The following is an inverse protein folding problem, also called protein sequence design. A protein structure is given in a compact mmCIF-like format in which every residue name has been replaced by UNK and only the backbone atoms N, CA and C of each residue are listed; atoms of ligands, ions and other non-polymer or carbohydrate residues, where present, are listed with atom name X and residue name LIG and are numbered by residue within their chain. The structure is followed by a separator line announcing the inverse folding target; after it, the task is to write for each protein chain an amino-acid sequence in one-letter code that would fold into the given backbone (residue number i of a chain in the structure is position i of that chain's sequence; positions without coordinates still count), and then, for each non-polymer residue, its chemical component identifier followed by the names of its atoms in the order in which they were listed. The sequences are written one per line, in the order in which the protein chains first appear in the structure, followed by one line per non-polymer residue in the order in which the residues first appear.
data_IF_274608310874
#
_entry.id   IF_274608310874
#
_cell.length_a   1.000
_cell.length_b   1.000
_cell.length_c   1.000
_cell.angle_alpha   90.00
_cell.angle_beta   90.00
_cell.angle_gamma   90.00
#
_symmetry.space_group_name_H-M   'P 1'
#
loop_
_entity.id
_entity.type
_entity.pdbx_description
1 polymer ?
#
# COMPACT_ATOMS: atom_id res chain seq x y z
N UNK A 1 -8.29 19.05 13.45
CA UNK A 1 -7.78 18.24 13.33
C UNK A 1 -8.66 16.85 13.36
N UNK A 2 -9.02 16.26 12.23
CA UNK A 2 -9.76 15.07 12.03
C UNK A 2 -8.86 13.83 12.12
N UNK A 3 -9.38 13.12 13.36
CA UNK A 3 -8.47 11.58 13.99
C UNK A 3 -9.18 10.80 13.77
N UNK A 4 -8.93 9.58 13.24
CA UNK A 4 -9.72 8.46 13.05
C UNK A 4 -9.32 7.71 13.09
N UNK A 5 -9.79 6.53 14.55
CA UNK A 5 -9.24 6.28 15.72
C UNK A 5 -10.04 4.53 14.92
N UNK A 6 -8.73 3.53 14.73
CA UNK A 6 -9.14 2.22 13.92
C UNK A 6 -9.11 1.13 15.13
N UNK A 7 -7.90 0.73 16.07
CA UNK A 7 -7.46 0.47 16.76
C UNK A 7 -8.01 -0.18 18.01
N UNK A 8 -8.68 1.12 18.58
CA UNK A 8 -9.66 1.38 19.48
C UNK A 8 -11.60 1.72 19.25
N UNK A 9 -11.62 1.57 17.85
CA UNK A 9 -12.79 1.65 17.83
C UNK A 9 -13.50 0.56 17.83
N UNK A 10 -14.77 0.98 18.45
CA UNK A 10 -16.50 0.02 19.21
C UNK A 10 -16.92 -0.75 17.95
N UNK A 11 -16.54 0.14 16.95
CA UNK A 11 -17.25 -0.75 15.71
C UNK A 11 -16.16 -2.01 14.84
N UNK A 12 -17.08 -2.96 14.97
CA UNK A 12 -16.49 -4.18 14.40
C UNK A 12 -16.49 -3.68 12.79
N UNK A 13 -15.87 -4.23 11.64
CA UNK A 13 -15.81 -4.09 10.19
C UNK A 13 -17.15 -4.52 9.71
N UNK A 14 -17.86 -3.53 9.25
CA UNK A 14 -18.95 -4.26 8.27
C UNK A 14 -18.69 -4.56 6.54
N UNK A 15 -17.45 -4.40 6.13
CA UNK A 15 -16.92 -4.56 5.51
C UNK A 15 -16.02 -6.12 4.85
N UNK A 16 -15.14 -5.83 6.17
CA UNK A 16 -14.06 -6.65 6.15
C UNK A 16 -13.47 -7.02 7.61
N UNK A 17 -13.82 -8.56 8.06
CA UNK A 17 -13.35 -8.52 9.72
C UNK A 17 -12.18 -9.32 9.99
N UNK A 18 -11.46 -9.65 8.73
CA UNK A 18 -10.02 -10.11 8.92
C UNK A 18 -9.70 -10.34 7.57
N UNK A 19 -7.78 -10.84 6.73
CA UNK A 19 -7.86 -10.36 5.85
C UNK A 19 -8.21 -11.89 5.33
N UNK A 20 -8.55 -11.79 3.64
CA UNK A 20 -9.02 -13.23 3.30
C UNK A 20 -8.09 -14.13 1.93
N UNK A 21 -8.44 -14.90 1.84
CA UNK A 21 -7.63 -15.62 1.19
C UNK A 21 -8.42 -16.60 0.67
N UNK A 22 -8.52 -16.09 -1.31
CA UNK A 22 -9.53 -17.11 -2.33
C UNK A 22 -8.43 -18.02 -2.91
N UNK A 23 -8.82 -19.39 -2.63
CA UNK A 23 -8.09 -20.46 -2.74
C UNK A 23 -6.37 -20.52 -2.19
N UNK A 24 -5.48 -20.63 -2.96
CA UNK A 24 -4.29 -20.49 -2.51
C UNK A 24 -3.52 -19.02 -3.01
N UNK A 25 -4.09 -18.48 -3.81
CA UNK A 25 -2.98 -17.81 -4.61
C UNK A 25 -3.49 -16.21 -4.69
N UNK A 26 -4.54 -15.74 -4.31
CA UNK A 26 -5.39 -14.61 -4.02
C UNK A 26 -5.23 -13.91 -2.76
N UNK A 27 -4.80 -13.19 -2.52
CA UNK A 27 -4.70 -12.42 -1.03
C UNK A 27 -5.49 -11.16 -0.63
N UNK A 28 -6.70 -10.51 -0.16
CA UNK A 28 -7.15 -9.83 0.04
C UNK A 28 -6.57 -9.19 1.49
N UNK A 29 -5.66 -8.32 1.76
CA UNK A 29 -5.03 -7.92 3.05
C UNK A 29 -6.24 -6.60 3.73
N UNK A 30 -6.34 -6.58 4.86
CA UNK A 30 -7.19 -6.28 5.60
C UNK A 30 -6.04 -5.33 6.80
N UNK A 31 -6.31 -4.27 6.36
CA UNK A 31 -5.16 -3.03 7.50
C UNK A 31 -5.48 -2.92 8.78
N UNK A 32 -6.46 -2.76 8.63
CA UNK A 32 -7.89 -2.27 9.94
C UNK A 32 -8.04 -3.12 10.59
N UNK A 33 -7.73 -4.48 10.57
CA UNK A 33 -7.78 -5.35 11.40
C UNK A 33 -9.53 -5.71 12.00
N UNK A 34 -10.38 -5.51 10.99
CA UNK A 34 -11.33 -6.08 11.42
C UNK A 34 -12.93 -4.49 12.25
N UNK A 35 -12.27 -3.85 11.81
CA UNK A 35 -12.73 -2.40 12.79
C UNK A 35 -12.90 -1.42 11.87
N UNK A 36 -14.15 -0.74 11.98
CA UNK A 36 -14.59 0.37 11.36
C UNK A 36 -13.86 1.78 11.94
N UNK A 37 -13.09 2.23 10.92
CA UNK A 37 -12.44 3.64 11.28
C UNK A 37 -13.70 4.76 11.98
N UNK A 38 -13.08 5.34 13.51
CA UNK A 38 -14.37 5.89 13.75
C UNK A 38 -13.67 7.48 14.35
N UNK A 39 -14.25 8.45 13.75
CA UNK A 39 -14.05 9.66 13.72
C UNK A 39 -14.31 10.41 15.54
N UNK A 40 -12.90 10.41 15.94
CA UNK A 40 -13.36 11.05 17.65
C UNK A 40 -13.60 12.46 17.88
N UNK A 41 -14.80 12.77 17.04
CA UNK A 41 -15.56 14.11 17.61
C UNK A 41 -16.29 14.37 18.98
N UNK A 42 -16.41 13.28 19.87
CA UNK A 42 -16.74 13.65 21.38
C UNK A 42 -18.40 13.03 21.22
N UNK A 43 -19.02 12.97 19.93
CA UNK A 43 -20.23 11.80 19.87
C UNK A 43 -20.05 10.49 19.41
N UNK A 44 -20.33 9.83 20.52
CA UNK A 44 -20.56 8.29 19.79
C UNK A 44 -21.61 7.63 18.69
N UNK A 45 -20.80 8.67 17.84
CA UNK A 45 -22.02 7.89 16.46
C UNK A 45 -21.04 8.04 15.11
N UNK A 46 -20.81 6.74 14.02
CA UNK A 46 -19.78 6.71 13.44
C UNK A 46 -20.90 7.16 12.36
N UNK A 47 -21.66 8.45 11.25
CA UNK A 47 -22.57 8.47 10.24
C UNK A 47 -21.61 8.79 9.09
N UNK A 48 -20.96 8.09 8.99
CA UNK A 48 -20.07 7.51 7.54
C UNK A 48 -20.29 6.73 7.01
N UNK A 49 -20.65 7.07 5.54
CA UNK A 49 -20.66 5.86 4.88
C UNK A 49 -19.42 5.18 4.07
N UNK A 50 -19.01 4.11 4.40
CA UNK A 50 -17.95 3.37 4.17
C UNK A 50 -18.29 3.03 2.43
N UNK A 51 -16.92 3.36 1.80
CA UNK A 51 -17.17 2.27 0.49
C UNK A 51 -15.86 1.74 0.02
N UNK A 52 -15.67 0.59 0.32
CA UNK A 52 -14.44 -0.67 -0.10
C UNK A 52 -13.85 -0.02 -1.60
N UNK A 53 -12.78 -0.43 -1.72
CA UNK A 53 -12.00 -0.41 -2.77
C UNK A 53 -10.99 -1.04 -2.97
N UNK A 54 -11.26 -2.21 -4.02
CA UNK A 54 -9.99 -2.95 -4.14
C UNK A 54 -8.79 -2.40 -5.16
N UNK A 55 -7.59 -2.53 -4.44
CA UNK A 55 -6.63 -2.22 -5.11
C UNK A 55 -5.57 -2.96 -5.61
N UNK A 56 -6.01 -3.57 -7.20
CA UNK A 56 -4.84 -4.41 -7.67
C UNK A 56 -3.53 -4.44 -7.77
N UNK A 57 -2.48 -5.61 -7.38
CA UNK A 57 -1.37 -5.54 -8.02
C UNK A 57 -1.01 -5.85 -9.40
N UNK A 58 0.45 -5.29 -9.88
CA UNK A 58 0.89 -6.04 -11.22
C UNK A 58 0.12 -7.70 -11.55
N UNK A 59 0.13 -8.56 -10.52
CA UNK A 59 -0.05 -9.70 -10.73
C UNK A 59 -1.73 -9.92 -10.79
N UNK A 60 -2.18 -9.48 -10.30
CA UNK A 60 -3.76 -9.37 -10.41
C UNK A 60 -4.40 -8.60 -11.70
N UNK A 61 -3.88 -7.38 -11.69
CA UNK A 61 -4.32 -6.97 -13.24
C UNK A 61 -3.47 -7.59 -14.55
N UNK A 62 -2.21 -8.62 -14.41
CA UNK A 62 -2.06 -9.32 -15.40
C UNK A 62 -3.17 -10.63 -15.53
N UNK A 63 -3.74 -11.37 -14.28
CA UNK A 63 -4.69 -12.11 -14.34
C UNK A 63 -5.83 -11.51 -14.79
N UNK A 64 -6.40 -10.63 -14.88
CA UNK A 64 -7.81 -9.74 -15.02
C UNK A 64 -7.21 -9.34 -16.58
N UNK A 65 -6.29 -9.39 -17.38
CA UNK A 65 -6.16 -9.13 -18.38
C UNK A 65 -6.15 -11.04 -19.22
N UNK A 66 -5.57 -11.59 -18.66
CA UNK A 66 -5.94 -12.75 -19.24
C UNK A 66 -6.83 -13.68 -18.99
N UNK A 67 -7.82 -13.00 -18.39
CA UNK A 67 -9.34 -13.42 -17.74
C UNK A 67 -9.82 -12.76 -19.19
N UNK A 68 -9.88 -11.65 -19.48
CA UNK A 68 -10.88 -11.00 -20.34
C UNK A 68 -10.35 -11.84 -21.69
N UNK A 69 -8.97 -11.79 -21.75
CA UNK A 69 -8.35 -12.57 -23.72
C UNK A 69 -8.92 -13.65 -23.62
N UNK A 70 -8.95 -14.30 -22.86
CA UNK A 70 -8.95 -15.81 -22.94
C UNK A 70 -10.54 -16.14 -22.98
N UNK A 71 -11.54 -15.04 -23.09
CA UNK A 71 -13.13 -14.85 -23.43
C UNK A 71 -13.94 -15.07 -21.49
N UNK A 72 -13.01 -15.04 -21.01
CA UNK A 72 -13.55 -15.18 -19.52
C UNK A 72 -14.22 -16.35 -19.39
N UNK A 73 -13.04 -17.45 -19.92
CA UNK A 73 -13.24 -19.12 -19.89
C UNK A 73 -12.56 -19.60 -18.60
N UNK A 74 -11.22 -19.11 -19.31
CA UNK A 74 -9.87 -19.87 -18.48
C UNK A 74 -9.22 -18.80 -16.70
N UNK A 75 -9.99 -18.39 -16.24
CA UNK A 75 -9.71 -17.64 -14.91
C UNK A 75 -9.57 -19.65 -14.29
N UNK A 76 -8.53 -19.45 -13.38
CA UNK A 76 -8.47 -20.55 -11.71
C UNK A 76 -9.75 -19.49 -11.48
N UNK A 77 -10.44 -20.78 -9.89
CA UNK A 77 -11.29 -20.81 -9.77
C UNK A 77 -10.75 -19.44 -8.49
N UNK A 78 -9.84 -19.50 -8.10
CA UNK A 78 -9.62 -18.40 -7.02
C UNK A 78 -9.82 -17.16 -7.87
N UNK A 79 -9.66 -16.54 -9.12
CA UNK A 79 -9.81 -15.16 -9.31
C UNK A 79 -10.74 -15.19 -9.58
N UNK A 80 -12.30 -16.15 -9.90
CA UNK A 80 -13.84 -16.27 -10.36
C UNK A 80 -14.57 -16.00 -8.72
N UNK A 81 -13.76 -16.55 -8.10
CA UNK A 81 -14.32 -16.13 -6.42
C UNK A 81 -13.75 -14.91 -5.62
N UNK A 82 -13.01 -14.08 -6.33
CA UNK A 82 -12.49 -12.93 -5.93
C UNK A 82 -13.57 -12.18 -6.56
N UNK A 83 -13.46 -12.36 -7.91
CA UNK A 83 -14.36 -11.68 -9.03
C UNK A 83 -16.27 -11.79 -8.18
N UNK A 84 -16.79 -12.67 -7.87
CA UNK A 84 -17.68 -13.09 -6.95
C UNK A 84 -17.82 -12.18 -6.06
N UNK A 85 -16.72 -12.19 -4.61
CA UNK A 85 -16.37 -11.52 -3.73
C UNK A 85 -17.05 -9.94 -3.77
N UNK A 86 -16.19 -9.44 -4.73
CA UNK A 86 -15.97 -8.02 -5.00
C UNK A 86 -17.30 -7.06 -5.68
N UNK A 87 -18.13 -8.56 -6.78
CA UNK A 87 -19.21 -8.15 -7.61
C UNK A 87 -20.37 -8.47 -6.15
N UNK A 88 -20.41 -9.09 -5.50
CA UNK A 88 -21.79 -9.36 -4.25
C UNK A 88 -21.99 -8.83 -3.30
N UNK A 89 -20.35 -7.73 -2.84
CA UNK A 89 -20.06 -7.21 -1.88
C UNK A 89 -20.14 -5.54 -2.32
N UNK A 90 -20.59 -5.51 -3.53
CA UNK A 90 -20.60 -4.34 -4.47
C UNK A 90 -18.86 -2.82 -3.66
N UNK A 91 -17.94 -3.60 -4.04
CA UNK A 91 -16.44 -2.98 -4.37
C UNK A 91 -16.28 -2.58 -5.29
N UNK A 92 -15.42 -1.54 -5.64
CA UNK A 92 -14.70 -0.40 -5.96
C UNK A 92 -13.57 -1.69 -6.62
N UNK A 93 -13.22 -1.59 -7.78
CA UNK A 93 -11.97 -2.04 -8.17
C UNK A 93 -11.05 -0.90 -8.96
N UNK A 94 -9.70 -0.58 -8.79
CA UNK A 94 -8.83 0.15 -9.09
C UNK A 94 -7.12 -0.44 -9.44
N UNK A 95 -6.78 0.24 -10.51
CA UNK A 95 -5.22 -0.09 -11.04
C UNK A 95 -4.15 0.70 -10.25
N UNK A 96 -4.96 2.02 -9.56
CA UNK A 96 -3.97 2.44 -9.10
C UNK A 96 -2.43 2.11 -8.64
N UNK A 97 -2.74 0.83 -7.80
CA UNK A 97 -1.70 0.14 -7.34
C UNK A 97 -0.88 0.05 -8.41
N UNK A 98 -1.17 -0.64 -9.93
CA UNK A 98 -0.60 -1.63 -10.48
C UNK A 98 0.25 -0.53 -11.50
N UNK A 99 -0.79 1.12 -11.72
CA UNK A 99 -0.11 2.04 -12.55
C UNK A 99 1.09 2.74 -11.39
N UNK A 100 1.12 3.16 -10.27
CA UNK A 100 2.22 3.49 -9.48
C UNK A 100 3.33 2.48 -9.95
N UNK A 101 3.53 0.85 -9.57
CA UNK A 101 4.46 0.06 -9.75
C UNK A 101 4.91 0.06 -11.00
N UNK A 102 4.23 -0.09 -11.78
CA UNK A 102 4.31 0.04 -13.42
C UNK A 102 5.19 1.63 -14.09
N UNK A 103 4.60 2.46 -13.49
CA UNK A 103 4.96 3.38 -13.80
C UNK A 103 6.85 3.87 -13.25
N UNK A 104 6.61 3.17 -12.04
CA UNK A 104 8.41 3.78 -11.47
C UNK A 104 9.41 2.55 -11.76
N UNK A 105 8.99 0.65 -12.32
CA UNK A 105 9.73 0.43 -12.48
C UNK A 105 10.02 0.14 -13.92
N UNK A 106 9.30 1.04 -15.25
CA UNK A 106 9.40 0.80 -16.60
C UNK A 106 9.87 2.54 -16.97
N UNK A 107 9.99 2.57 -18.85
CA UNK A 107 10.16 3.53 -18.83
C UNK A 107 8.69 4.16 -19.56
N UNK A 108 8.51 5.36 -19.93
CA UNK A 108 6.92 5.96 -20.10
C UNK A 108 6.80 5.22 -21.11
N UNK A 109 7.56 4.67 -22.53
CA UNK A 109 6.85 3.96 -23.29
C UNK A 109 6.08 2.82 -23.06
N UNK A 110 7.03 1.68 -22.66
CA UNK A 110 6.42 0.37 -21.54
C UNK A 110 5.30 0.91 -21.13
N UNK A 111 5.58 1.99 -19.91
CA UNK A 111 4.52 1.99 -19.33
C UNK A 111 3.06 2.31 -19.69
N UNK A 112 2.93 3.05 -20.52
CA UNK A 112 1.82 3.80 -21.67
C UNK A 112 1.36 2.57 -22.19
N UNK A 113 2.26 1.46 -23.10
CA UNK A 113 1.45 0.47 -23.69
C UNK A 113 0.80 -0.67 -23.08
N UNK A 114 1.32 -1.05 -21.95
CA UNK A 114 0.74 -1.75 -21.12
C UNK A 114 -0.39 -1.41 -20.35
N UNK A 115 0.02 -0.33 -19.66
CA UNK A 115 -1.20 -0.02 -18.95
C UNK A 115 -2.42 0.86 -19.86
N UNK A 116 -2.35 0.89 -20.91
CA UNK A 116 -3.38 1.31 -21.66
C UNK A 116 -4.23 -0.19 -22.16
N UNK A 117 -3.49 -0.99 -22.47
CA UNK A 117 -4.06 -2.35 -22.51
C UNK A 117 -4.71 -2.95 -21.31
N UNK A 118 -3.94 -2.70 -20.46
CA UNK A 118 -4.70 -3.47 -18.59
C UNK A 118 -5.62 -2.48 -18.71
N UNK A 119 -5.83 -1.31 -18.49
CA UNK A 119 -6.82 -0.65 -18.02
C UNK A 119 -8.31 -1.06 -18.96
N UNK A 120 -8.13 -1.40 -20.29
CA UNK A 120 -9.15 -1.74 -21.35
C UNK A 120 -9.65 -3.40 -20.66
N UNK A 121 -8.90 -4.03 -20.53
CA UNK A 121 -9.72 -5.16 -19.96
C UNK A 121 -10.63 -4.86 -18.41
N UNK A 122 -9.43 -3.90 -17.59
CA UNK A 122 -10.48 -3.59 -16.30
C UNK A 122 -11.89 -2.94 -16.65
N UNK A 123 -12.05 -1.88 -17.73
CA UNK A 123 -13.10 -1.43 -18.29
C UNK A 123 -14.31 -2.26 -18.84
N UNK A 124 -13.66 -3.57 -19.95
CA UNK A 124 -14.20 -4.45 -19.62
C UNK A 124 -15.16 -5.48 -18.89
N UNK A 125 -14.49 -5.36 -17.39
CA UNK A 125 -15.00 -6.00 -16.46
C UNK A 125 -15.83 -5.03 -15.68
N UNK A 126 -15.46 -3.89 -15.64
CA UNK A 126 -16.35 -2.80 -14.96
C UNK A 126 -18.18 -2.61 -15.98
N UNK A 127 -17.84 -2.89 -17.26
CA UNK A 127 -18.65 -3.19 -18.23
C UNK A 127 -19.66 -4.78 -17.68
N UNK A 128 -19.13 -5.29 -17.18
CA UNK A 128 -19.94 -6.38 -16.45
C UNK A 128 -21.53 -6.04 -16.25
N UNK A 129 -22.31 -7.08 -16.72
CA UNK A 129 -23.44 -7.48 -15.91
C UNK A 129 -23.63 -7.94 -14.71
N UNK A 130 -23.60 -7.68 -13.33
CA UNK A 130 -23.37 -7.94 -12.36
C UNK A 130 -24.29 -8.52 -11.96
N UNK A 131 -25.59 -8.55 -12.44
CA UNK A 131 -26.33 -9.72 -11.58
C UNK A 131 -26.64 -11.12 -12.22
N UNK A 132 -26.42 -10.70 -13.45
CA UNK A 132 -26.25 -11.88 -14.67
C UNK A 132 -24.61 -12.58 -14.04
N UNK A 133 -23.89 -12.24 -13.73
CA UNK A 133 -22.65 -12.40 -12.89
C UNK A 133 -22.96 -13.45 -11.73
N UNK A 134 -23.33 -12.69 -11.10
CA UNK A 134 -24.01 -13.56 -9.46
C UNK A 134 -24.77 -14.68 -9.82
N UNK A 135 -25.99 -14.47 -10.62
CA UNK A 135 -26.47 -15.86 -10.96
C UNK A 135 -26.26 -16.84 -11.82
N UNK A 136 -24.73 -16.82 -12.26
CA UNK A 136 -24.44 -17.82 -13.42
C UNK A 136 -23.22 -17.77 -13.65
N UNK A 137 -22.30 -17.24 -12.86
CA UNK A 137 -20.82 -16.97 -13.06
C UNK A 137 -20.34 -16.38 -14.36
N UNK A 138 -20.84 -16.21 -15.11
CA UNK A 138 -20.78 -16.03 -16.46
C UNK A 138 -20.84 -14.56 -16.64
N UNK A 139 -19.36 -14.34 -17.21
CA UNK A 139 -19.22 -12.51 -17.63
C UNK A 139 -19.67 -12.19 -18.66
N UNK A 140 -20.62 -10.87 -19.20
CA UNK A 140 -21.11 -10.61 -20.00
C UNK A 140 -21.37 -9.62 -19.95
N UNK A 141 -21.36 -8.26 -21.06
CA UNK A 141 -21.30 -6.95 -20.78
C UNK A 141 -22.83 -6.69 -20.77
N UNK A 142 -22.83 -5.43 -19.77
CA UNK A 142 -24.53 -5.06 -19.10
C UNK A 142 -24.81 -4.31 -20.49
N UNK A 143 -26.50 -3.78 -20.23
CA UNK A 143 -27.14 -3.51 -21.23
C UNK A 143 -27.76 -2.00 -20.72
N UNK A 144 -27.33 -1.92 -19.24
CA UNK A 144 -27.62 -0.51 -18.17
C UNK A 144 -26.68 0.46 -19.05
N UNK A 145 -27.38 1.09 -19.55
CA UNK A 145 -26.90 2.37 -20.09
C UNK A 145 -26.15 3.20 -19.09
N UNK A 146 -26.84 3.46 -17.81
CA UNK A 146 -26.00 4.65 -16.93
C UNK A 146 -24.45 3.95 -16.63
N UNK A 147 -24.63 2.75 -16.69
CA UNK A 147 -22.61 2.34 -15.78
C UNK A 147 -22.27 1.87 -17.52
N UNK A 148 -22.64 2.09 -18.47
CA UNK A 148 -22.11 2.22 -19.85
C UNK A 148 -21.54 4.07 -19.86
N UNK A 149 -22.25 4.90 -19.67
CA UNK A 149 -22.00 6.47 -19.39
C UNK A 149 -21.31 6.81 -18.56
N UNK A 150 -21.33 5.86 -16.84
CA UNK A 150 -20.40 6.27 -16.10
C UNK A 150 -18.99 5.67 -16.23
N UNK A 151 -18.86 4.81 -16.91
CA UNK A 151 -17.03 4.71 -17.79
C UNK A 151 -16.58 5.07 -18.52
N UNK A 152 -17.35 4.80 -19.99
CA UNK A 152 -16.74 5.30 -20.91
C UNK A 152 -17.44 7.23 -21.14
N UNK A 153 -18.31 7.52 -20.85
CA UNK A 153 -18.64 8.50 -20.93
C UNK A 153 -18.98 9.27 -22.61
N UNK A 154 -19.23 8.13 -23.55
CA UNK A 154 -19.71 8.52 -25.02
C UNK A 154 -18.34 8.31 -25.64
N UNK A 155 -16.93 7.76 -24.88
CA UNK A 155 -15.64 7.45 -25.76
C UNK A 155 -16.00 5.62 -25.93
N UNK A 156 -15.34 5.29 -27.07
CA UNK A 156 -14.73 4.26 -26.98
C UNK A 156 -13.74 3.28 -25.61
N UNK A 157 -13.49 2.23 -25.42
CA UNK A 157 -12.20 1.58 -24.89
C UNK A 157 -11.33 2.38 -25.09
N UNK A 158 -10.82 2.19 -25.59
CA UNK A 158 -9.92 2.97 -26.49
C UNK A 158 -9.32 4.00 -26.14
N UNK A 159 -10.25 4.96 -26.26
CA UNK A 159 -9.98 6.50 -26.12
C UNK A 159 -10.25 6.74 -24.69
N UNK A 160 -11.01 6.15 -23.74
CA UNK A 160 -11.23 6.30 -22.63
C UNK A 160 -9.71 5.52 -21.21
N UNK A 161 -9.51 4.28 -22.31
CA UNK A 161 -8.11 3.89 -21.57
C UNK A 161 -6.70 4.72 -21.62
N UNK A 162 -6.83 5.42 -23.02
CA UNK A 162 -5.84 6.29 -23.00
C UNK A 162 -6.19 7.07 -22.13
N UNK A 163 -6.86 7.91 -22.04
CA UNK A 163 -7.24 9.16 -21.52
C UNK A 163 -6.91 9.12 -19.77
N UNK A 164 -7.09 7.78 -19.55
CA UNK A 164 -7.48 7.47 -17.73
C UNK A 164 -5.53 7.39 -17.42
N UNK A 165 -4.86 6.59 -18.83
CA UNK A 165 -3.60 6.67 -18.50
C UNK A 165 -2.71 7.92 -18.25
N UNK A 166 -3.34 9.31 -19.47
CA UNK A 166 -2.29 10.02 -19.37
C UNK A 166 -2.68 11.08 -18.70
N UNK A 167 -4.34 10.72 -17.41
CA UNK A 167 -4.43 11.63 -16.79
C UNK A 167 -3.75 11.32 -15.23
N UNK A 168 -3.28 9.92 -15.10
CA UNK A 168 -2.44 9.55 -14.48
C UNK A 168 -0.87 9.85 -14.65
N UNK A 169 -0.19 9.88 -15.24
CA UNK A 169 1.45 10.62 -16.25
C UNK A 169 1.47 11.49 -15.62
N UNK A 170 0.15 12.64 -16.12
CA UNK A 170 0.29 14.47 -15.58
C UNK A 170 0.41 14.33 -14.12
N UNK A 171 -0.47 13.82 -13.50
CA UNK A 171 -0.41 13.73 -12.10
C UNK A 171 0.47 13.35 -11.23
N UNK A 172 1.41 11.99 -11.54
CA UNK A 172 2.16 11.29 -10.84
C UNK A 172 3.42 11.36 -10.98
N UNK A 173 3.86 12.38 -11.07
CA UNK A 173 5.84 11.90 -11.83
C UNK A 173 6.86 12.13 -10.42
N UNK A 174 6.11 12.17 -8.69
CA UNK A 174 6.68 12.82 -7.70
C UNK A 174 6.96 11.65 -7.04
N UNK A 175 6.84 10.33 -6.99
CA UNK A 175 6.73 9.05 -6.05
C UNK A 175 8.46 8.99 -5.97
N UNK A 176 9.10 9.13 -6.73
CA UNK A 176 10.92 8.55 -6.89
C UNK A 176 11.23 8.62 -5.63
N UNK A 177 11.72 10.24 -5.05
CA UNK A 177 11.95 10.30 -3.68
C UNK A 177 11.71 9.44 -2.67
N UNK A 178 10.42 9.25 -2.55
CA UNK A 178 10.11 8.36 -1.19
C UNK A 178 10.50 6.56 -1.51
N UNK A 179 10.87 6.15 -2.48
CA UNK A 179 11.10 4.70 -2.44
C UNK A 179 12.69 4.82 -2.23
N UNK A 180 13.41 6.20 -2.72
CA UNK A 180 14.94 6.52 -2.17
C UNK A 180 15.13 6.44 -0.76
N UNK A 181 14.15 7.40 0.44
CA UNK A 181 14.18 7.72 1.58
C UNK A 181 14.09 6.19 2.10
N UNK A 182 13.16 4.98 1.57
CA UNK A 182 12.88 3.73 1.94
C UNK A 182 13.75 2.85 1.77
N UNK A 183 14.81 3.15 1.60
CA UNK A 183 15.88 2.77 1.20
C UNK A 183 17.47 3.12 1.97
N UNK A 184 17.35 4.18 2.06
CA UNK A 184 18.13 4.80 3.21
C UNK A 184 17.76 4.18 4.69
N UNK A 185 16.62 4.25 5.11
CA UNK A 185 16.17 3.84 6.34
C UNK A 185 16.17 2.31 6.29
N UNK A 186 15.95 1.45 5.76
CA UNK A 186 16.47 0.12 5.49
C UNK A 186 18.22 0.07 5.90
N UNK A 187 19.05 0.68 4.74
CA UNK A 187 19.98 0.55 5.25
C UNK A 187 20.59 1.13 6.71
N UNK A 188 19.88 2.39 7.54
CA UNK A 188 20.23 2.43 8.80
C UNK A 188 19.52 1.79 9.88
N UNK A 189 19.15 1.02 9.67
CA UNK A 189 18.25 -0.04 10.47
C UNK A 189 19.03 -1.03 10.36
N UNK A 190 19.45 -1.68 8.93
CA UNK A 190 20.56 -3.11 9.57
C UNK A 190 22.21 -1.91 10.22
N UNK A 191 22.63 -0.83 9.88
CA UNK A 191 23.97 -0.04 10.52
C UNK A 191 23.23 -0.37 11.97
N UNK A 192 22.60 -0.18 12.33
CA UNK A 192 21.73 0.11 13.86
C UNK A 192 22.29 -0.78 14.78
N UNK A 193 21.95 -2.15 13.42
CA UNK A 193 21.37 -3.09 14.26
C UNK A 193 22.99 -3.55 14.68
N UNK A 194 23.40 -3.79 13.33
CA UNK A 194 24.56 -5.22 13.31
C UNK A 194 26.06 -4.22 13.64
N UNK A 195 25.95 -2.95 13.61
CA UNK A 195 27.56 -2.37 13.55
C UNK A 195 27.60 -1.09 14.66
N UNK A 196 26.54 -0.06 14.35
CA UNK A 196 26.24 1.16 15.17
C UNK A 196 26.17 0.92 16.86
N UNK A 197 24.79 0.21 17.11
CA UNK A 197 24.29 0.45 18.62
C UNK A 197 24.24 -1.02 18.43
N UNK A 198 24.89 -2.26 18.01
CA UNK A 198 24.75 -3.37 17.95
C UNK A 198 24.51 -3.86 19.58
N UNK A 199 24.96 -3.76 20.44
CA UNK A 199 25.42 -4.42 22.48
C UNK A 199 23.82 -2.83 22.95
N UNK A 200 23.46 -2.46 22.01
CA UNK A 200 22.43 -1.34 22.87
C UNK A 200 20.83 -2.20 23.06
N UNK A 201 20.42 -1.45 23.97
CA UNK A 201 19.01 -1.64 24.14
C UNK A 201 18.50 -1.22 22.78
N UNK A 202 17.13 -2.11 22.86
CA UNK A 202 16.14 -1.58 21.73
C UNK A 202 15.56 -0.38 21.60
N UNK A 203 15.48 0.38 22.80
CA UNK A 203 14.68 1.67 22.90
C UNK A 203 15.64 2.65 22.41
N UNK A 204 17.05 2.32 22.54
CA UNK A 204 17.76 3.49 22.60
C UNK A 204 18.33 2.79 21.32
N UNK A 205 17.93 1.68 20.56
CA UNK A 205 17.97 1.66 18.92
C UNK A 205 17.15 2.47 17.88
N UNK A 206 15.93 2.12 18.80
CA UNK A 206 14.83 3.26 18.37
C UNK A 206 14.78 4.39 18.35
N UNK A 207 14.73 4.91 19.52
CA UNK A 207 15.38 6.43 19.49
C UNK A 207 16.61 7.12 18.66
N UNK A 208 17.34 6.33 18.03
CA UNK A 208 18.71 6.67 17.41
C UNK A 208 18.10 6.69 15.67
N UNK A 209 17.06 5.67 15.67
CA UNK A 209 16.74 5.65 14.06
C UNK A 209 15.64 6.71 14.51
N UNK A 210 14.53 7.54 15.52
CA UNK A 210 13.29 8.03 15.30
C UNK A 210 14.93 9.69 14.88
N UNK A 211 15.77 9.87 15.98
CA UNK A 211 16.29 11.17 15.71
C UNK A 211 16.77 10.87 14.32
N UNK A 212 17.77 10.17 13.56
CA UNK A 212 17.80 10.27 12.15
C UNK A 212 16.72 10.57 11.47
N UNK A 213 16.08 10.06 10.92
CA UNK A 213 14.66 10.33 10.69
C UNK A 213 14.56 11.67 10.60
N UNK A 214 14.03 12.05 12.10
CA UNK A 214 13.95 13.53 12.17
C UNK A 214 15.09 14.62 11.72
N UNK A 215 16.73 14.25 11.74
CA UNK A 215 17.27 15.14 11.37
C UNK A 215 17.39 14.98 9.84
N UNK A 216 17.46 14.12 9.35
CA UNK A 216 17.55 13.71 7.99
C UNK A 216 16.39 14.05 7.07
N UNK A 217 15.14 13.94 7.40
CA UNK A 217 13.88 13.85 6.87
C UNK A 217 12.83 14.82 7.14
N UNK A 218 13.31 15.48 8.59
CA UNK A 218 12.11 16.49 9.36
C UNK A 218 11.28 16.04 9.62
N UNK A 219 10.78 14.28 9.24
CA UNK A 219 9.41 13.69 9.47
C UNK A 219 10.30 12.30 9.87
N UNK A 220 9.15 11.63 11.12
CA UNK A 220 8.95 10.36 11.26
C UNK A 220 8.13 9.16 10.20
N UNK A 221 8.82 8.45 9.65
CA UNK A 221 8.07 7.49 8.95
C UNK A 221 7.25 6.17 9.35
N UNK A 222 6.03 6.03 10.45
CA UNK A 222 5.53 5.34 10.74
C UNK A 222 5.26 3.85 10.31
N UNK A 223 5.69 3.07 9.16
CA UNK A 223 5.59 1.67 8.69
C UNK A 223 7.12 1.30 8.60
N UNK A 224 8.21 2.57 8.16
CA UNK A 224 9.84 2.50 8.77
C UNK A 224 10.06 1.98 9.97
N UNK A 225 9.42 2.84 11.51
CA UNK A 225 9.86 2.92 12.25
C UNK A 225 9.29 1.65 13.12
N UNK A 226 7.77 1.24 12.43
CA UNK A 226 7.18 -0.16 12.82
C UNK A 226 7.76 -1.28 12.42
N UNK A 227 8.41 -1.27 11.19
CA UNK A 227 9.69 -2.48 10.72
C UNK A 227 10.41 -1.95 11.36
N UNK A 228 11.30 -0.94 11.69
CA UNK A 228 12.81 -1.04 12.87
C UNK A 228 12.55 -1.39 14.34
N UNK A 229 11.17 -1.74 14.64
CA UNK A 229 11.06 -1.99 16.14
C UNK A 229 11.15 -3.97 16.07
N UNK A 230 10.18 -4.22 14.56
CA UNK A 230 9.74 -5.82 14.51
C UNK A 230 11.89 -6.27 14.11
N UNK A 231 12.29 -5.39 13.47
CA UNK A 231 13.73 -5.97 13.07
C UNK A 231 14.50 -5.95 14.39
N UNK A 232 14.24 -4.97 15.45
CA UNK A 232 15.60 -4.99 16.68
C UNK A 232 14.97 -5.91 17.52
N UNK A 233 13.85 -6.45 17.30
CA UNK A 233 13.59 -7.75 18.26
C UNK A 233 13.39 -8.75 17.89
N UNK A 234 14.35 -8.78 16.48
CA UNK A 234 14.22 -9.98 15.64
C UNK A 234 12.88 -10.64 15.59
N UNK A 235 11.99 -9.98 15.51
CA UNK A 235 9.92 -10.37 15.49
C UNK A 235 10.05 -10.69 13.64
N UNK A 236 10.72 -9.62 13.37
CA UNK A 236 10.75 -9.50 11.38
C UNK A 236 11.51 -10.62 10.85
N UNK A 237 12.19 -11.62 11.56
CA UNK A 237 12.81 -12.37 10.81
C UNK A 237 13.69 -12.43 10.02
N UNK A 238 13.84 -13.57 8.78
CA UNK A 238 14.46 -13.24 7.72
C UNK A 238 14.73 -12.55 6.75
N UNK A 239 13.37 -11.06 7.04
CA UNK A 239 12.48 -10.46 6.30
C UNK A 239 13.63 -9.37 5.45
N UNK A 240 14.63 -8.86 6.41
CA UNK A 240 16.45 -8.75 5.42
C UNK A 240 17.05 -9.14 4.92
N UNK A 241 17.12 -10.19 5.56
CA UNK A 241 18.29 -11.17 5.68
C UNK A 241 19.71 -10.98 5.54
N UNK A 242 20.04 -9.76 5.68
CA UNK A 242 21.43 -9.35 6.07
C UNK A 242 22.04 -9.01 6.84
N UNK A 243 22.83 -9.61 6.89
CA UNK A 243 23.72 -10.25 8.30
C UNK A 243 25.65 -9.94 8.01
N UNK A 244 26.70 -9.72 8.75
CA UNK A 244 28.02 -10.01 8.48
C UNK A 244 28.37 -10.77 7.12
N UNK A 245 29.17 -10.66 6.51
CA UNK A 245 29.19 -11.28 5.44
C UNK A 245 28.25 -11.40 4.57
N UNK A 246 26.66 -11.05 4.49
CA UNK A 246 25.92 -11.08 3.25
C UNK A 246 26.94 -10.44 2.02
N UNK A 247 26.91 -10.86 1.01
CA UNK A 247 27.06 -10.38 -0.37
C UNK A 247 27.01 -8.43 -0.55
N UNK A 248 27.47 -7.78 -0.95
CA UNK A 248 26.98 -6.61 -0.81
C UNK A 248 25.60 -6.10 -2.14
N UNK A 249 25.92 -6.98 -3.09
CA UNK A 249 24.75 -7.34 -4.02
C UNK A 249 23.47 -7.51 -3.87
N UNK A 250 23.39 -8.98 -3.37
CA UNK A 250 22.42 -9.79 -2.72
C UNK A 250 21.74 -8.44 -1.48
N UNK A 251 22.83 -7.64 -0.52
CA UNK A 251 21.70 -6.82 0.48
C UNK A 251 21.13 -5.64 -0.45
N UNK A 252 21.60 -5.03 -1.51
CA UNK A 252 21.60 -4.15 -2.01
C UNK A 252 20.01 -4.47 -2.61
N UNK A 253 19.96 -5.66 -3.31
CA UNK A 253 19.18 -6.48 -3.73
C UNK A 253 17.62 -6.40 -3.12
N UNK A 254 17.81 -7.26 -1.73
CA UNK A 254 16.97 -7.05 -0.54
C UNK A 254 16.64 -6.05 0.13
N UNK A 255 17.39 -5.00 0.03
CA UNK A 255 16.97 -3.69 0.29
C UNK A 255 16.14 -3.24 -0.69
N UNK A 256 16.07 -3.19 -2.13
CA UNK A 256 15.68 -2.36 -2.97
C UNK A 256 13.98 -3.13 -3.36
N UNK A 257 14.05 -4.64 -3.06
CA UNK A 257 13.00 -5.03 -3.07
C UNK A 257 12.27 -5.07 -1.69
N UNK A 258 12.82 -5.03 -0.90
CA UNK A 258 12.15 -4.58 0.31
C UNK A 258 11.71 -3.03 0.39
N UNK A 259 12.09 -2.07 0.00
CA UNK A 259 11.55 -1.12 -0.05
C UNK A 259 10.36 -0.78 -1.22
N UNK A 260 10.23 -1.40 -1.69
CA UNK A 260 9.13 -1.59 -2.70
C UNK A 260 7.85 -2.58 -1.95
N UNK A 261 8.14 -3.81 -1.12
CA UNK A 261 6.87 -3.64 -0.42
C UNK A 261 6.37 -2.73 0.69
N UNK A 262 7.22 -1.95 1.27
CA UNK A 262 7.18 -1.07 2.23
C UNK A 262 6.03 0.12 1.20
N UNK A 263 6.85 0.34 0.33
CA UNK A 263 5.56 1.55 -0.78
C UNK A 263 4.62 0.74 -1.14
N UNK A 264 4.41 -0.50 -1.76
CA UNK A 264 3.20 -0.67 -1.97
C UNK A 264 2.57 -1.11 -1.24
N UNK A 265 2.95 -1.21 0.28
CA UNK A 265 2.01 -1.28 1.33
C UNK A 265 1.46 0.33 1.47
N UNK A 266 2.20 1.56 1.45
CA UNK A 266 1.70 2.93 1.49
C UNK A 266 0.79 3.31 0.32
N UNK A 267 0.75 2.63 -0.67
CA UNK A 267 0.03 3.28 -1.56
C UNK A 267 -1.72 3.21 -1.02
N UNK A 268 -2.98 2.89 0.16
CA UNK A 268 -3.52 3.35 0.54
C UNK A 268 -3.92 4.42 0.71
N UNK A 269 -2.69 4.64 1.51
CA UNK A 269 -2.94 5.92 2.30
C UNK A 269 -2.54 7.13 1.15
N UNK A 270 -2.15 6.98 0.19
CA UNK A 270 -1.73 8.26 -0.60
C UNK A 270 -3.37 8.05 -1.26
N UNK A 271 -4.41 7.28 -1.32
CA UNK A 271 -5.47 7.72 -1.28
C UNK A 271 -6.64 8.33 -0.90
N UNK A 272 -6.43 8.02 0.88
CA UNK A 272 -6.98 7.87 1.79
C UNK A 272 -7.36 9.88 1.24
N UNK A 273 -8.81 9.96 1.72
CA UNK A 273 -9.11 11.51 1.52
C UNK A 273 -10.02 11.84 2.64
N UNK A 274 -9.74 13.26 3.66
CA UNK A 274 -10.72 13.46 4.44
C UNK A 274 -12.20 13.20 3.83
N UNK A 275 -12.99 13.08 4.87
CA UNK A 275 -14.62 12.55 4.58
C UNK A 275 -15.05 14.18 3.65
N UNK A 276 -15.35 13.26 2.64
CA UNK A 276 -16.31 14.55 1.82
C UNK A 276 -17.33 15.03 2.30
N UNK A 277 -18.13 16.38 1.64
CA UNK A 277 -19.20 16.87 2.03
C UNK A 277 -20.52 15.70 2.77
N UNK A 278 -20.23 14.44 1.62
CA UNK A 278 -21.30 13.96 1.40
C UNK A 278 -20.92 12.60 2.71
N UNK A 279 -19.90 13.01 3.65
CA UNK A 279 -19.68 11.69 4.56
C UNK A 279 -19.52 10.25 3.97
N UNK A 280 -18.65 10.44 2.76
CA UNK A 280 -18.16 9.13 2.41
C UNK A 280 -16.68 8.83 2.55
N UNK A 281 -16.49 7.91 2.70
CA UNK A 281 -15.32 7.35 3.36
C UNK A 281 -14.47 5.75 2.62
N UNK A 282 -13.97 6.11 1.40
CA UNK A 282 -12.95 5.25 0.36
C UNK A 282 -11.96 4.59 1.62
N UNK A 283 -12.40 3.29 1.75
CA UNK A 283 -11.46 2.30 2.04
C UNK A 283 -10.98 1.42 1.69
N UNK A 284 -9.13 1.59 1.15
CA UNK A 284 -8.58 0.98 0.51
C UNK A 284 -7.92 -0.35 0.98
N UNK A 285 -8.00 -1.63 0.11
CA UNK A 285 -7.66 -2.53 0.58
C UNK A 285 -6.66 -3.23 -0.75
N UNK A 286 -5.63 -3.99 -0.51
CA UNK A 286 -4.58 -4.41 -1.44
C UNK A 286 -5.08 -6.25 -1.38
N UNK A 287 -4.86 -6.13 -3.01
CA UNK A 287 -5.29 -7.75 -3.39
C UNK A 287 -4.32 -7.87 -4.18
N UNK A 288 -3.37 -8.99 -3.77
CA UNK A 288 -2.48 -9.37 -3.94
C UNK A 288 -2.09 -10.87 -4.75
N UNK A 289 -1.48 -11.15 -5.49
CA UNK A 289 -1.02 -13.00 -5.45
C UNK A 289 0.24 -13.14 -5.01
N UNK A 290 0.92 -12.45 -3.86
CA UNK A 290 2.31 -12.19 -3.38
C UNK A 290 2.08 -12.69 -2.27
N UNK A 291 2.37 -14.02 -1.73
CA UNK A 291 2.74 -14.65 -0.22
C UNK A 291 3.27 -13.73 0.45
N UNK A 292 4.46 -13.43 0.15
CA UNK A 292 5.05 -12.75 0.63
C UNK A 292 5.00 -11.25 1.01
N UNK A 293 4.17 -10.93 -0.21
CA UNK A 293 3.69 -9.28 0.62
C UNK A 293 2.49 -9.06 1.48
N UNK A 294 1.96 -10.25 1.32
CA UNK A 294 0.32 -10.56 2.58
C UNK A 294 1.48 -10.91 4.04
N UNK A 295 2.40 -12.02 3.96
CA UNK A 295 2.81 -12.50 5.03
C UNK A 295 3.58 -11.15 5.62
N UNK A 296 4.06 -9.63 4.98
CA UNK A 296 4.89 -8.63 5.05
C UNK A 296 3.78 -7.65 5.74
N UNK A 297 2.77 -7.95 5.24
CA UNK A 297 1.37 -6.50 5.92
C UNK A 297 0.72 -6.91 6.78
N UNK A 298 0.74 -8.85 7.58
CA UNK A 298 0.54 -8.38 8.59
C UNK A 298 1.34 -7.99 9.63
N UNK A 299 2.76 -7.54 9.81
CA UNK A 299 3.30 -6.72 10.36
C UNK A 299 2.65 -5.59 10.73
N UNK A 300 2.26 -4.42 9.95
CA UNK A 300 1.45 -3.62 9.74
C UNK A 300 -0.24 -3.16 9.85
N UNK A 301 -0.20 -2.58 11.48
CA UNK A 301 -1.96 -2.71 11.66
C UNK A 301 -2.05 -1.21 12.00
N UNK A 302 -2.65 -0.04 11.46
CA UNK A 302 -3.18 0.68 11.94
C UNK A 302 -3.89 0.70 13.31
N UNK A 303 -3.44 1.79 13.75
CA UNK A 303 -3.69 2.17 15.19
C UNK A 303 -4.88 3.58 15.40
N UNK A 304 -4.49 4.98 13.96
CA UNK A 304 -5.19 5.92 13.24
C UNK A 304 -4.93 6.44 12.22
N UNK A 305 -5.49 6.85 11.63
CA UNK A 305 -5.16 8.33 10.50
C UNK A 305 -5.28 9.54 11.57
N UNK A 306 -4.20 10.47 10.90
CA UNK A 306 -4.56 11.33 11.04
C UNK A 306 -4.88 11.97 9.60
N UNK A 307 -5.36 13.56 9.80
CA UNK A 307 -5.21 14.62 8.47
C UNK A 307 -4.76 15.63 9.06
N UNK A 308 -3.77 16.12 8.23
CA UNK A 308 -3.11 17.66 8.42
C UNK A 308 -2.67 18.01 7.36
N UNK A 309 -3.63 19.01 6.74
CA UNK A 309 -3.74 19.74 5.50
C UNK A 309 -4.46 19.22 4.56
N UNK A 310 -5.51 17.96 5.03
CA UNK A 310 -5.60 16.84 3.93
C UNK A 310 -4.99 15.87 3.31
N UNK A 311 -3.88 15.39 3.98
CA UNK A 311 -3.01 14.47 3.77
C UNK A 311 -3.11 13.66 5.17
N UNK A 312 -3.80 12.22 4.78
CA UNK A 312 -3.26 11.12 5.59
C UNK A 312 -2.12 10.81 6.23
N UNK A 313 -1.98 10.69 7.43
CA UNK A 313 -0.91 10.50 8.01
C UNK A 313 -1.30 9.31 8.84
N UNK A 314 -1.07 8.14 8.59
CA UNK A 314 -1.19 6.92 9.36
C UNK A 314 -0.52 6.69 10.19
N UNK A 315 -0.52 6.19 11.83
CA UNK A 315 0.13 5.86 12.81
C UNK A 315 -0.30 4.60 12.97
N UNK A 316 0.71 3.80 13.21
CA UNK A 316 0.81 2.09 13.42
C UNK A 316 0.70 1.87 14.91
N UNK A 317 0.03 0.97 15.29
CA UNK A 317 0.06 0.15 16.38
C UNK A 317 1.85 -0.57 16.24
N UNK A 318 2.31 -0.34 17.15
CA UNK A 318 3.26 -1.42 17.56
C UNK A 318 2.50 -2.34 18.35
N UNK A 319 2.74 -3.65 17.51
CA UNK A 319 1.98 -5.24 18.51
C UNK A 319 2.85 -5.23 19.82
N UNK A 320 2.76 -4.76 20.82
CA UNK A 320 3.84 -3.90 21.40
C UNK A 320 3.25 -5.47 22.63
N UNK A 321 3.27 -6.65 22.81
CA UNK A 321 3.69 -7.75 23.55
C UNK A 321 4.46 -7.47 24.87
N UNK A 322 5.68 -6.49 24.79
CA UNK A 322 6.49 -6.22 25.82
C UNK A 322 6.55 -4.68 25.91
N UNK A 323 5.52 -4.02 26.72
CA UNK A 323 5.71 -2.82 26.89
C UNK A 323 6.99 -2.04 26.90
N UNK A 324 8.10 -1.50 25.82
CA UNK A 324 8.49 -0.94 25.35
C UNK A 324 7.97 0.51 25.81
N UNK A 325 8.51 1.58 26.43
CA UNK A 325 7.85 3.00 27.08
C UNK A 325 8.71 4.04 25.83
N UNK A 326 8.76 3.52 24.42
CA UNK A 326 9.47 4.58 23.38
C UNK A 326 8.38 6.04 23.38
N UNK A 327 8.94 6.51 23.41
CA UNK A 327 8.34 7.71 23.39
C UNK A 327 9.27 8.94 21.97
N UNK A 328 8.48 8.90 21.01
CA UNK A 328 8.84 9.47 19.86
C UNK A 328 9.62 11.13 20.56
N UNK A 329 10.56 11.60 20.04
CA UNK A 329 10.91 12.77 20.19
C UNK A 329 9.87 13.87 19.77
N UNK A 330 9.77 14.68 20.41
CA UNK A 330 8.99 15.97 20.31
C UNK A 330 9.50 16.70 18.67
N UNK A 331 8.98 16.57 17.61
CA UNK A 331 9.65 17.80 16.72
C UNK A 331 9.70 18.93 16.54
N UNK A 332 10.51 19.73 16.58
CA UNK A 332 10.82 21.18 16.22
C UNK A 332 11.01 21.70 14.48
N UNK A 333 9.88 22.15 14.27
CA UNK A 333 9.48 22.39 12.43
C UNK A 333 10.80 23.19 12.05
N UNK A 334 12.24 22.89 12.50
CA UNK A 334 13.47 23.69 11.80
C UNK A 334 14.01 22.85 11.16
N UNK A 335 13.68 21.32 10.83
CA UNK A 335 14.78 20.55 10.26
C UNK A 335 13.88 19.98 8.97
N UNK A 336 14.22 20.86 7.86
CA UNK A 336 13.96 20.37 6.15
C UNK A 336 15.11 20.17 5.64
N UNK A 337 15.16 18.53 5.43
CA UNK A 337 16.44 18.73 3.94
C UNK A 337 16.70 19.70 3.08
N UNK A 338 17.99 19.76 3.46
CA UNK A 338 17.98 20.99 1.65
C UNK A 338 19.22 20.09 0.94
N UNK A 339 19.51 18.64 1.45
CA UNK A 339 20.18 17.96 0.43
C UNK A 339 20.10 16.83 -0.71
N UNK A 340 20.86 16.36 -1.23
CA UNK A 340 20.13 15.59 -2.59
C UNK A 340 20.04 14.28 -1.71
N UNK A 341 18.89 13.55 -2.17
CA UNK A 341 18.60 12.72 -1.51
C UNK A 341 19.24 10.57 -2.00
N UNK A 342 19.41 11.32 -2.97
CA UNK A 342 20.00 10.40 -4.10
C UNK A 342 21.46 10.28 -3.63
N UNK A 343 22.32 11.09 -3.38
CA UNK A 343 23.74 11.69 -2.54
C UNK A 343 23.79 10.68 -1.25
N UNK A 344 22.50 11.45 -0.27
CA UNK A 344 22.84 10.20 1.04
C UNK A 344 22.38 8.93 0.53
N UNK A 345 21.74 8.75 -0.16
CA UNK A 345 21.22 7.26 -0.35
C UNK A 345 22.63 6.54 -1.13
N UNK A 346 23.55 7.27 -2.42
CA UNK A 346 24.98 6.33 -3.03
C UNK A 346 25.85 6.20 -1.69
N UNK A 347 26.18 7.76 -0.42
CA UNK A 347 26.96 7.31 0.98
C UNK A 347 26.06 6.75 1.61
N UNK A 348 25.01 6.10 1.62
CA UNK A 348 24.57 4.93 2.48
C UNK A 348 25.04 3.51 2.36
N UNK A 349 24.74 3.56 0.62
CA UNK A 349 25.03 2.39 0.28
C UNK A 349 26.85 1.81 0.43
N UNK A 350 27.58 3.17 0.04
CA UNK A 350 29.34 2.96 0.39
C UNK A 350 29.76 2.61 1.53
N UNK A 351 29.01 2.99 2.81
CA UNK A 351 28.51 2.26 3.94
C UNK A 351 28.48 1.34 4.02
N UNK A 352 27.64 1.22 3.91
CA UNK A 352 26.89 -0.54 3.55
C UNK A 352 28.32 -1.56 3.26
N UNK A 353 28.59 -1.46 2.06
CA UNK A 353 29.70 -1.66 1.75
C UNK A 353 30.99 -2.18 2.38
N UNK A 354 31.27 -1.04 2.63
CA UNK A 354 32.45 -1.42 3.96
C UNK A 354 32.44 -2.32 4.87
N UNK A 355 31.30 -2.57 5.27
CA UNK A 355 30.73 -2.78 6.34
C UNK A 355 30.43 -4.55 6.23
N UNK A 356 29.61 -4.94 5.80
CA UNK A 356 29.49 -6.22 4.83
C UNK A 356 30.44 -7.34 4.55
#
# INVERSE_FOLDING_TARGET
MNNWVIKKSPYSSKILLESKIFGDSIYLLDHYSGREPFLYNGKKSNNFAMTPHALLDSNMVSELYLFIENNKKSGKNDFRDFLYFITKNRWNVSLHFYYLESFCKSDLDTFRKYAIRDTKAWLELMLMDEEYFLKTSIVKRTNNSQQIDHYLQNKSLDEQATEQVSQFIDMYCQFKNDLEIIQILLIKMILIKNFEMKDKKIEKQLEYFDFFMQEQFGKVLGRELCLAYQYFTNKAGKFLGIQKGTKYENAVKNIISTAWDIFLLRIPELFLKEPDTDKIFDLQYIVTKEKRLFEFSQLFEYEAILFVDGVAKPIFNFNIEEQINYYPIKSTDKGKHTGDIALLLEAMKLCLQKLL
#
